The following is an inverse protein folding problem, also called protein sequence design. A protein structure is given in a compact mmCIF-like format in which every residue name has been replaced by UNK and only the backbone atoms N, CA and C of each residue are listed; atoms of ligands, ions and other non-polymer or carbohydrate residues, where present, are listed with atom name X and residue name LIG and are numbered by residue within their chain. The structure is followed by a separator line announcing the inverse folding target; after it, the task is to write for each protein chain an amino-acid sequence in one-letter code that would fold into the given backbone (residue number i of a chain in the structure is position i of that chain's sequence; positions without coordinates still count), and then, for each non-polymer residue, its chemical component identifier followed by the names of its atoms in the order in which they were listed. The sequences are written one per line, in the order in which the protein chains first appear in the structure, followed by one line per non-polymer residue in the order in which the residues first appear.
data_IF_964503177039
#
_entry.id   IF_964503177039
#
_cell.length_a   1.000
_cell.length_b   1.000
_cell.length_c   1.000
_cell.angle_alpha   90.00
_cell.angle_beta   90.00
_cell.angle_gamma   90.00
#
_symmetry.space_group_name_H-M   'P 1'
#
loop_
_entity.id
_entity.type
_entity.pdbx_description
1 polymer ?
#
# COMPACT_ATOMS: atom_id res chain seq x y z
N UNK A 1 -20.40 2.14 13.83
CA UNK A 1 -19.61 1.41 12.27
C UNK A 1 -18.49 2.82 11.84
N UNK A 2 -18.79 3.92 11.82
CA UNK A 2 -17.80 4.96 11.35
C UNK A 2 -16.62 5.12 11.69
N UNK A 3 -16.55 4.91 12.81
CA UNK A 3 -15.02 5.28 13.43
C UNK A 3 -13.79 4.50 13.11
N UNK A 4 -14.50 3.15 12.62
CA UNK A 4 -13.23 1.93 11.93
C UNK A 4 -12.96 2.54 10.76
N UNK A 5 -13.68 2.66 10.12
CA UNK A 5 -13.92 3.50 8.92
C UNK A 5 -12.69 4.62 8.53
N UNK A 6 -12.78 5.60 9.65
CA UNK A 6 -12.28 6.65 9.07
C UNK A 6 -10.44 6.00 9.93
N UNK A 7 -10.50 6.10 11.12
CA UNK A 7 -8.86 5.53 11.35
C UNK A 7 -8.31 4.78 10.33
N UNK A 8 -9.40 3.55 9.51
CA UNK A 8 -8.24 3.19 8.30
C UNK A 8 -8.28 4.53 7.22
N UNK A 9 -8.90 5.07 7.03
CA UNK A 9 -8.56 6.01 6.18
C UNK A 9 -7.03 7.47 5.97
N UNK A 10 -7.12 7.33 8.15
CA UNK A 10 -6.04 8.15 8.21
C UNK A 10 -4.89 7.23 8.10
N UNK A 11 -4.90 5.92 8.68
CA UNK A 11 -3.53 5.50 8.31
C UNK A 11 -3.00 4.90 6.71
N UNK A 12 -4.11 5.13 5.46
CA UNK A 12 -3.50 5.05 4.28
C UNK A 12 -2.80 6.82 4.24
N UNK A 13 -3.85 7.43 4.45
CA UNK A 13 -3.18 8.78 4.36
C UNK A 13 -1.84 9.17 4.90
N UNK A 14 -1.45 8.47 6.38
CA UNK A 14 -0.56 9.06 6.86
C UNK A 14 0.81 7.93 6.27
N UNK A 15 0.25 7.02 5.49
CA UNK A 15 1.27 5.81 4.75
C UNK A 15 1.16 6.35 3.38
N UNK A 16 0.91 7.60 2.69
CA UNK A 16 0.68 7.89 1.31
C UNK A 16 2.16 8.54 0.67
N UNK A 17 2.83 9.16 1.49
CA UNK A 17 3.80 10.04 0.71
C UNK A 17 5.66 8.17 0.93
N UNK A 18 5.33 7.48 1.95
CA UNK A 18 5.63 6.32 1.82
C UNK A 18 5.14 5.08 0.40
N UNK A 19 4.13 5.54 0.08
CA UNK A 19 4.03 4.99 -0.90
C UNK A 19 4.13 6.04 -2.20
N UNK A 20 4.48 6.37 -2.08
CA UNK A 20 4.83 7.78 -3.01
C UNK A 20 6.43 7.75 -3.26
N UNK A 21 7.28 6.86 -2.17
CA UNK A 21 8.52 7.10 -2.04
C UNK A 21 9.02 5.67 -2.75
N UNK A 22 8.41 4.69 -2.50
CA UNK A 22 8.39 3.04 -2.75
C UNK A 22 8.05 2.80 -3.76
N UNK A 23 7.23 3.32 -4.26
CA UNK A 23 6.79 3.84 -6.11
C UNK A 23 7.86 4.39 -6.98
N UNK A 24 8.21 5.29 -6.61
CA UNK A 24 9.30 6.03 -7.21
C UNK A 24 11.13 5.23 -7.20
N UNK A 25 10.67 4.59 -6.20
CA UNK A 25 12.00 3.53 -5.86
C UNK A 25 11.86 2.24 -6.97
N UNK A 26 10.81 1.56 -7.35
CA UNK A 26 11.04 0.16 -8.19
C UNK A 26 10.80 1.11 -9.61
N UNK A 27 10.47 2.20 -9.72
CA UNK A 27 10.36 2.71 -10.84
C UNK A 27 11.74 3.05 -11.90
N UNK A 28 12.33 3.59 -10.62
CA UNK A 28 14.33 4.22 -10.43
C UNK A 28 14.87 3.10 -10.59
N UNK A 29 14.72 1.84 -10.28
CA UNK A 29 15.44 0.95 -9.89
C UNK A 29 16.17 0.33 -11.32
N UNK A 30 17.23 0.19 -11.62
CA UNK A 30 17.35 0.02 -12.98
C UNK A 30 16.91 -1.53 -12.93
N UNK A 31 15.72 -1.90 -13.66
CA UNK A 31 15.48 -2.92 -14.28
C UNK A 31 16.49 -4.08 -15.19
N UNK A 32 17.38 -4.68 -14.75
CA UNK A 32 18.46 -6.04 -15.40
C UNK A 32 17.60 -6.79 -16.77
N UNK A 33 17.41 -5.49 -17.66
CA UNK A 33 16.85 -6.49 -19.08
C UNK A 33 17.78 -7.51 -19.27
N UNK A 34 17.77 -8.83 -18.59
CA UNK A 34 17.95 -9.93 -19.37
C UNK A 34 17.28 -9.95 -20.33
N UNK A 35 17.97 -9.66 -21.73
CA UNK A 35 17.12 -10.29 -23.10
C UNK A 35 17.22 -11.33 -23.19
N UNK A 36 16.50 -12.42 -22.46
CA UNK A 36 15.77 -14.04 -22.97
C UNK A 36 16.25 -14.28 -24.55
N UNK A 37 16.84 -14.08 -24.99
CA UNK A 37 17.26 -14.92 -26.10
C UNK A 37 18.38 -16.04 -26.08
N UNK A 38 17.86 -16.99 -26.64
CA UNK A 38 18.47 -17.90 -26.57
C UNK A 38 18.68 -19.03 -25.24
N UNK A 39 17.45 -19.86 -24.70
CA UNK A 39 17.40 -21.13 -24.98
C UNK A 39 16.53 -22.31 -25.62
N UNK A 40 16.97 -22.60 -27.30
CA UNK A 40 16.76 -23.74 -27.82
C UNK A 40 16.75 -25.06 -26.81
N UNK A 41 15.34 -25.38 -26.75
CA UNK A 41 14.79 -26.58 -26.60
C UNK A 41 15.12 -27.91 -27.17
N UNK A 42 16.01 -28.25 -27.65
CA UNK A 42 17.00 -28.79 -28.37
C UNK A 42 16.69 -30.22 -27.17
N UNK A 43 15.47 -31.08 -27.31
CA UNK A 43 15.39 -32.63 -26.86
C UNK A 43 16.09 -33.14 -25.81
N UNK A 44 15.28 -32.90 -24.28
CA UNK A 44 15.86 -34.16 -23.67
C UNK A 44 14.61 -34.27 -23.02
N UNK A 45 14.16 -35.96 -22.75
CA UNK A 45 13.26 -36.63 -22.59
C UNK A 45 12.74 -36.59 -21.67
N UNK A 46 11.84 -36.63 -20.78
CA UNK A 46 11.68 -36.44 -19.35
C UNK A 46 11.36 -37.93 -18.53
N UNK A 47 12.55 -37.74 -17.83
CA UNK A 47 12.45 -38.75 -16.46
C UNK A 47 12.15 -37.81 -15.57
N UNK A 48 11.26 -38.81 -14.38
CA UNK A 48 10.82 -38.18 -13.02
C UNK A 48 10.02 -36.66 -12.47
N UNK A 49 9.38 -36.41 -11.81
CA UNK A 49 9.23 -35.23 -11.33
C UNK A 49 9.64 -35.08 -10.08
N UNK A 50 10.39 -34.19 -9.99
CA UNK A 50 11.14 -33.21 -8.99
C UNK A 50 10.94 -31.32 -9.33
N UNK A 51 9.66 -31.37 -8.62
CA UNK A 51 9.85 -29.60 -8.72
C UNK A 51 10.73 -29.21 -7.63
N UNK A 52 12.07 -29.29 -7.65
CA UNK A 52 13.66 -28.68 -6.98
C UNK A 52 13.15 -27.52 -8.08
N UNK A 53 12.71 -26.25 -7.47
CA UNK A 53 12.75 -24.80 -8.27
C UNK A 53 14.50 -24.60 -8.44
N UNK A 54 14.69 -24.82 -9.50
CA UNK A 54 16.60 -24.82 -10.22
C UNK A 54 16.73 -23.87 -10.56
N UNK A 55 16.71 -22.12 -10.52
CA UNK A 55 17.56 -21.54 -11.12
C UNK A 55 17.60 -20.04 -10.62
N UNK A 56 18.47 -19.63 -10.80
CA UNK A 56 18.83 -17.82 -10.41
C UNK A 56 17.85 -17.26 -11.75
N UNK A 57 17.16 -17.83 -12.36
CA UNK A 57 16.93 -17.12 -13.77
C UNK A 57 15.62 -16.97 -13.04
N UNK A 58 14.59 -18.16 -12.85
CA UNK A 58 13.48 -18.49 -12.06
C UNK A 58 13.36 -17.15 -10.65
N UNK A 59 14.23 -17.38 -9.89
CA UNK A 59 14.32 -16.34 -8.80
C UNK A 59 14.43 -15.05 -8.97
N UNK A 60 14.63 -14.25 -10.43
CA UNK A 60 14.82 -13.14 -10.55
C UNK A 60 13.74 -12.62 -11.32
N UNK A 61 13.21 -13.87 -12.21
CA UNK A 61 11.20 -13.56 -12.82
C UNK A 61 10.31 -13.18 -11.80
N UNK A 62 10.38 -14.33 -10.76
CA UNK A 62 10.02 -14.09 -9.64
C UNK A 62 9.54 -12.38 -8.71
N UNK A 63 10.99 -12.31 -8.76
CA UNK A 63 10.89 -10.95 -8.20
C UNK A 63 10.90 -9.84 -9.20
N UNK A 64 11.26 -10.44 -10.23
CA UNK A 64 10.44 -8.69 -11.30
C UNK A 64 8.56 -8.77 -11.30
N UNK A 65 8.46 -9.60 -11.43
CA UNK A 65 7.04 -9.95 -11.50
C UNK A 65 6.36 -9.31 -10.49
N UNK A 66 6.81 -9.63 -8.59
CA UNK A 66 6.58 -9.17 -7.56
C UNK A 66 6.24 -7.67 -7.80
N UNK A 67 7.56 -6.77 -8.21
CA UNK A 67 7.79 -5.35 -8.37
C UNK A 67 6.82 -5.01 -8.82
N UNK A 68 6.75 -5.41 -9.87
CA UNK A 68 5.41 -5.04 -11.24
C UNK A 68 4.33 -5.04 -10.42
N UNK A 69 3.93 -5.99 -9.88
CA UNK A 69 2.43 -6.02 -9.13
C UNK A 69 2.61 -5.08 -7.93
N UNK A 70 2.99 -5.21 -7.33
CA UNK A 70 3.72 -4.08 -5.41
C UNK A 70 3.45 -2.50 -6.37
N UNK A 71 4.35 -2.30 -7.46
CA UNK A 71 4.00 -1.12 -8.09
C UNK A 71 2.81 -0.72 -8.80
N UNK A 72 2.34 -1.29 -9.39
CA UNK A 72 0.39 -1.48 -9.81
C UNK A 72 -0.95 -1.16 -8.97
N UNK A 73 -0.14 -1.73 -7.60
CA UNK A 73 -0.77 -1.51 -6.28
C UNK A 73 -0.70 -0.41 -5.47
N UNK A 74 0.41 0.22 -5.77
CA UNK A 74 0.68 1.26 -4.60
C UNK A 74 0.69 2.56 -6.06
N UNK A 75 0.42 2.23 -6.85
CA UNK A 75 0.03 3.36 -8.24
C UNK A 75 -1.24 3.62 -7.72
N UNK A 76 -2.46 2.54 -7.81
CA UNK A 76 -4.01 2.47 -7.20
C UNK A 76 -4.20 3.04 -6.54
N UNK A 77 -3.12 3.00 -4.76
CA UNK A 77 -3.21 3.39 -3.88
C UNK A 77 -3.38 4.58 -4.05
N UNK A 78 -2.01 5.12 -4.89
CA UNK A 78 -2.09 6.84 -4.82
C UNK A 78 -3.01 7.48 -5.46
N UNK A 79 -3.36 6.77 -6.42
CA UNK A 79 -4.38 7.15 -7.76
C UNK A 79 -5.74 7.88 -6.75
N UNK A 80 -6.29 6.43 -5.97
CA UNK A 80 -7.23 6.72 -5.29
C UNK A 80 -7.49 7.58 -4.37
N UNK A 81 -6.44 7.88 -3.74
CA UNK A 81 -5.85 8.59 -2.86
C UNK A 81 -6.10 10.26 -3.45
N UNK A 82 -5.62 10.70 -4.47
CA UNK A 82 -5.38 11.22 -5.03
C UNK A 82 -6.90 12.21 -5.45
N UNK A 83 -7.59 11.49 -6.16
CA UNK A 83 -9.21 11.49 -6.36
C UNK A 83 -10.03 11.10 -5.45
N UNK A 84 -9.55 11.21 -4.27
CA UNK A 84 -10.41 11.06 -3.55
C UNK A 84 -10.02 12.76 -2.55
N UNK A 85 -8.68 13.38 -2.57
CA UNK A 85 -8.75 14.54 -1.99
C UNK A 85 -9.12 15.32 -3.09
N UNK A 86 -9.14 15.22 -4.09
CA UNK A 86 -9.60 16.19 -5.46
C UNK A 86 -11.44 16.88 -5.42
N UNK A 87 -12.02 15.44 -4.81
CA UNK A 87 -13.46 15.88 -4.40
C UNK A 87 -13.44 16.04 -3.07
N UNK A 88 -12.51 16.42 -2.51
CA UNK A 88 -12.74 17.24 -1.24
C UNK A 88 -12.53 18.78 -1.90
N UNK A 89 -13.42 20.04 -0.68
CA UNK A 89 -13.41 21.11 -0.79
C UNK A 89 -11.90 22.20 -0.08
N UNK A 90 -11.58 23.11 -0.89
CA UNK A 90 -9.86 23.76 -0.81
C UNK A 90 -9.18 23.61 0.30
N UNK A 91 -10.34 24.04 1.41
CA UNK A 91 -9.71 23.76 2.77
C UNK A 91 -9.99 22.43 3.67
N UNK A 92 -10.92 21.67 2.97
CA UNK A 92 -10.91 20.12 3.47
C UNK A 92 -9.45 19.65 3.32
N UNK A 93 -9.39 19.73 1.71
CA UNK A 93 -7.96 19.39 1.31
C UNK A 93 -7.06 19.81 2.17
N UNK A 94 -6.97 20.80 2.39
CA UNK A 94 -5.51 21.82 2.83
C UNK A 94 -5.25 21.08 4.40
N UNK A 95 -6.60 20.81 5.34
CA UNK A 95 -6.37 20.95 6.46
C UNK A 95 -5.66 19.43 7.07
N UNK A 96 -6.57 18.47 5.89
CA UNK A 96 -6.29 16.82 5.69
C UNK A 96 -4.91 17.16 5.46
N UNK A 97 -4.06 17.60 4.20
CA UNK A 97 -3.14 17.30 3.81
C UNK A 97 -1.77 17.77 4.85
N UNK A 98 -2.39 18.82 5.91
CA UNK A 98 -1.32 19.11 6.58
C UNK A 98 -1.31 18.26 7.69
N UNK A 99 -2.15 17.62 7.92
CA UNK A 99 -3.07 16.92 9.11
C UNK A 99 -2.19 15.49 8.97
N UNK A 100 -2.52 15.18 8.20
CA UNK A 100 -2.23 13.71 8.40
C UNK A 100 -1.18 13.03 7.10
N UNK A 101 -1.30 13.97 6.22
CA UNK A 101 -0.03 13.47 4.94
C UNK A 101 1.36 14.20 5.42
N UNK A 102 1.12 15.47 6.41
CA UNK A 102 2.40 16.07 6.51
C UNK A 102 2.50 15.98 7.87
N UNK A 103 1.93 15.56 8.59
CA UNK A 103 1.53 15.22 10.13
C UNK A 103 2.40 16.44 10.84
N UNK A 104 1.43 17.53 10.88
CA UNK A 104 1.33 18.87 11.44
C UNK A 104 0.74 19.17 11.95
N UNK A 105 1.26 19.68 13.54
CA UNK A 105 -0.05 19.75 14.83
C UNK A 105 -1.24 20.38 14.68
N UNK A 106 -2.13 20.33 15.02
CA UNK A 106 -3.20 21.09 15.39
C UNK A 106 -3.58 22.52 15.61
N UNK A 107 -2.49 22.62 16.56
CA UNK A 107 -2.11 24.11 16.66
C UNK A 107 -1.46 25.45 15.58
N UNK A 108 -0.76 24.07 15.02
CA UNK A 108 0.24 24.95 13.96
C UNK A 108 -0.92 25.00 13.02
N UNK A 109 -1.71 24.13 12.39
CA UNK A 109 -2.55 23.88 11.40
C UNK A 109 -4.06 25.73 11.81
N UNK A 110 -3.79 25.67 13.25
CA UNK A 110 -4.96 26.75 13.17
C UNK A 110 -4.28 28.43 12.96
N UNK A 111 -3.01 28.48 12.69
CA UNK A 111 -2.19 29.31 12.16
C UNK A 111 -1.96 29.60 10.86
N UNK A 112 -2.14 28.52 10.61
CA UNK A 112 -1.83 28.84 8.68
C UNK A 112 -3.44 28.96 8.22
N UNK A 113 -4.52 28.78 8.78
CA UNK A 113 -5.88 28.18 8.00
C UNK A 113 -6.89 29.37 9.07
N UNK A 114 -7.66 30.48 8.51
CA UNK A 114 -8.78 31.06 9.14
C UNK A 114 -9.85 30.65 9.73
N UNK A 115 -9.72 29.34 10.37
CA UNK A 115 -10.26 28.56 11.36
C UNK A 115 -9.86 28.39 12.50
N UNK A 116 -10.56 28.41 13.60
CA UNK A 116 -9.79 27.79 15.17
C UNK A 116 -9.60 26.21 14.95
N UNK A 117 -8.99 25.49 15.96
CA UNK A 117 -8.88 24.77 16.33
C UNK A 117 -10.28 23.54 15.90
N UNK A 118 -11.06 23.71 16.58
CA UNK A 118 -12.00 22.67 16.66
C UNK A 118 -12.70 22.84 15.36
N UNK A 119 -13.04 23.89 14.84
CA UNK A 119 -13.70 23.76 13.36
C UNK A 119 -12.79 23.47 12.13
N UNK A 120 -11.19 23.21 12.28
CA UNK A 120 -10.30 22.67 11.58
C UNK A 120 -10.44 21.21 11.74
N UNK A 121 -10.83 20.48 13.17
CA UNK A 121 -10.80 18.73 13.11
C UNK A 121 -12.41 18.94 12.60
N UNK A 122 -13.58 19.87 13.00
CA UNK A 122 -14.86 19.19 12.37
C UNK A 122 -14.99 19.56 10.65
N UNK A 123 -13.86 19.86 10.21
CA UNK A 123 -14.26 20.01 8.82
C UNK A 123 -12.79 18.81 8.09
N UNK A 124 -11.96 18.64 8.98
CA UNK A 124 -11.23 17.41 8.63
C UNK A 124 -12.32 16.27 8.68
N UNK A 125 -12.83 15.88 9.52
CA UNK A 125 -13.50 15.16 9.83
C UNK A 125 -14.94 14.88 8.88
N UNK A 126 -15.34 15.87 8.46
CA UNK A 126 -16.30 16.21 7.35
C UNK A 126 -15.97 15.61 6.23
N UNK A 127 -14.21 15.98 5.55
CA UNK A 127 -13.72 15.78 4.73
C UNK A 127 -13.06 13.81 4.68
N UNK A 128 -12.98 13.75 5.85
CA UNK A 128 -12.86 12.21 5.62
C UNK A 128 -13.61 11.53 5.46
N UNK A 129 -14.52 11.65 6.09
CA UNK A 129 -16.12 11.03 6.08
C UNK A 129 -16.50 10.44 3.54
N UNK A 130 -16.22 12.01 3.79
CA UNK A 130 -16.77 12.29 2.29
C UNK A 130 -15.71 11.34 1.50
N UNK A 131 -14.29 11.23 1.83
CA UNK A 131 -13.21 9.99 1.57
C UNK A 131 -13.16 8.92 2.08
N UNK A 132 -14.32 8.77 3.03
CA UNK A 132 -14.57 7.22 3.26
C UNK A 132 -15.51 6.34 2.38
N UNK A 133 -16.52 7.88 2.02
CA UNK A 133 -18.11 7.25 0.62
C UNK A 133 -17.18 7.03 -0.51
N UNK A 134 -15.89 7.85 -1.26
CA UNK A 134 -15.32 7.61 -2.63
C UNK A 134 -14.33 6.16 -2.33
N UNK A 135 -13.50 6.47 -1.70
CA UNK A 135 -12.62 5.12 -1.28
C UNK A 135 -13.51 3.85 -0.88
N UNK A 136 -14.64 3.61 -0.39
CA UNK A 136 -15.42 2.15 -0.18
C UNK A 136 -16.24 2.40 -1.40
N UNK A 137 -16.77 3.22 -2.35
CA UNK A 137 -17.66 2.76 -3.18
C UNK A 137 -16.23 2.66 -4.28
N UNK A 138 -15.20 3.03 -4.57
CA UNK A 138 -14.21 2.54 -5.61
C UNK A 138 -13.50 1.03 -4.72
N UNK A 139 -13.73 0.77 -3.64
CA UNK A 139 -12.94 -0.57 -2.86
C UNK A 139 -14.31 -1.83 -3.26
N UNK A 140 -15.36 -1.03 -3.66
CA UNK A 140 -16.68 -2.33 -3.83
C UNK A 140 -16.41 -2.76 -5.43
N UNK A 141 -16.01 -2.20 -6.12
CA UNK A 141 -15.20 -2.22 -7.53
C UNK A 141 -13.74 -3.08 -7.42
N UNK A 142 -13.12 -3.27 -6.47
CA UNK A 142 -11.57 -3.97 -6.25
C UNK A 142 -11.31 -3.86 -5.21
N UNK A 143 -11.28 -5.16 -3.94
CA UNK A 143 -10.24 -5.44 -3.10
C UNK A 143 -9.16 -5.22 -2.89
N UNK A 144 -8.90 -4.20 -2.19
CA UNK A 144 -7.16 -3.62 -1.88
C UNK A 144 -6.55 -4.49 -1.39
N UNK A 145 -5.74 -4.89 -2.18
CA UNK A 145 -4.33 -5.94 -1.96
C UNK A 145 -3.76 -5.26 -0.53
N UNK A 146 -3.08 -4.07 -0.42
CA UNK A 146 -3.10 -4.13 1.02
C UNK A 146 -3.47 -4.21 2.10
N UNK A 147 -4.78 -4.96 2.07
CA UNK A 147 -5.66 -5.55 3.35
C UNK A 147 -4.79 -6.67 3.44
N UNK A 148 -4.77 -7.37 2.21
CA UNK A 148 -4.30 -8.59 1.97
C UNK A 148 -2.76 -9.00 2.61
N UNK A 149 -2.03 -8.09 2.15
CA UNK A 149 -0.23 -7.58 2.09
C UNK A 149 -0.49 -7.79 3.69
N UNK A 150 -1.26 -6.63 4.67
CA UNK A 150 -0.92 -6.44 6.35
C UNK A 150 -1.71 -7.59 7.11
N UNK A 151 -2.67 -8.36 6.49
CA UNK A 151 -3.53 -9.51 7.04
C UNK A 151 -2.21 -10.74 6.63
N UNK A 152 -1.95 -10.46 5.86
CA UNK A 152 -0.84 -11.78 5.25
C UNK A 152 0.41 -11.76 6.34
N UNK A 153 1.09 -11.07 6.55
CA UNK A 153 2.34 -10.16 7.60
C UNK A 153 2.20 -10.14 8.92
N UNK A 154 0.33 -10.26 8.92
CA UNK A 154 0.26 -10.42 10.65
C UNK A 154 0.00 -12.24 10.69
N UNK A 155 -0.05 -12.60 9.81
CA UNK A 155 -0.77 -13.73 9.89
C UNK A 155 0.76 -14.79 9.73
N UNK A 156 1.49 -14.26 9.10
CA UNK A 156 3.09 -14.92 9.26
C UNK A 156 3.59 -14.68 9.99
N UNK A 157 3.66 -13.40 11.14
CA UNK A 157 3.94 -13.00 12.45
C UNK A 157 3.56 -13.77 13.67
N UNK A 158 2.17 -14.11 13.54
CA UNK A 158 1.44 -14.97 14.64
C UNK A 158 2.04 -16.60 14.31
N UNK A 159 2.12 -16.86 13.28
CA UNK A 159 3.06 -18.64 12.64
C UNK A 159 4.14 -18.44 13.35
N UNK A 160 5.46 -17.73 13.38
CA UNK A 160 6.44 -17.48 14.10
C UNK A 160 6.36 -17.80 15.55
N UNK A 161 5.32 -17.61 15.97
CA UNK A 161 5.53 -17.37 17.41
C UNK A 161 4.81 -18.66 17.72
N UNK A 162 4.11 -19.18 17.01
CA UNK A 162 3.61 -20.42 17.71
C UNK A 162 4.45 -21.54 17.62
N UNK A 163 5.14 -21.68 16.14
CA UNK A 163 6.57 -22.50 16.00
C UNK A 163 7.32 -22.13 16.84
N UNK A 164 7.88 -21.02 17.95
CA UNK A 164 9.04 -20.74 18.81
C UNK A 164 8.35 -21.62 19.91
N UNK A 165 6.84 -21.47 20.09
CA UNK A 165 6.19 -22.08 21.67
C UNK A 165 6.51 -23.74 21.59
N UNK A 166 6.61 -24.16 20.34
CA UNK A 166 6.53 -25.36 20.25
C UNK A 166 7.35 -26.05 20.52
N UNK A 167 8.53 -25.53 20.34
CA UNK A 167 9.79 -25.74 20.62
C UNK A 167 10.36 -25.63 22.32
N UNK A 168 9.75 -25.50 23.27
CA UNK A 168 9.53 -24.57 24.05
C UNK A 168 8.88 -25.71 25.31
N UNK A 169 8.42 -26.66 24.65
CA UNK A 169 7.40 -27.91 25.26
C UNK A 169 7.36 -28.88 24.61
N UNK A 170 8.65 -29.41 24.67
CA UNK A 170 9.14 -30.93 24.92
C UNK A 170 10.27 -31.00 25.70
#
# INVERSE_FOLDING_TARGET
MESKSIKKIIAILESYNFMKARAAKIINTPHMNYDVKSMNYTSIRPSTPTNQIHSSVESVVIHEVGERKELQELVKGINNVDYALEQLDSIQREIITMRYIRGIAWGEIETCVPYSKRQCQRLANKGLRKMAGILYQEQYNNELPIYRYLQEMEKLSLKNDVAFMSHIVD
#
